data_IF_219750629151
#
_entry.id   IF_219750629151
#
_cell.length_a   1.000
_cell.length_b   1.000
_cell.length_c   1.000
_cell.angle_alpha   90.00
_cell.angle_beta   90.00
_cell.angle_gamma   90.00
#
_symmetry.space_group_name_H-M   'P 1'
#
loop_
_entity.id
_entity.type
_entity.pdbx_description
1 polymer ?
#
# COMPACT_ATOMS: atom_id res chain seq x y z
N UNK A 1 3.79 -11.65 -14.62
CA UNK A 1 4.68 -12.29 -13.47
C UNK A 1 6.37 -11.65 -13.85
N UNK A 2 6.72 -11.32 -12.86
CA UNK A 2 8.72 -10.54 -12.63
C UNK A 2 8.78 -11.38 -11.58
N UNK A 3 10.60 -11.64 -11.66
CA UNK A 3 11.48 -12.26 -10.49
C UNK A 3 11.82 -11.12 -9.79
N UNK A 4 10.70 -10.22 -9.21
CA UNK A 4 10.85 -8.93 -8.73
C UNK A 4 11.37 -7.86 -8.83
N UNK A 5 11.52 -7.45 -9.93
CA UNK A 5 11.63 -6.53 -10.55
C UNK A 5 11.12 -6.39 -11.68
N UNK A 6 10.48 -5.70 -11.98
CA UNK A 6 9.78 -5.30 -13.36
C UNK A 6 10.69 -4.36 -13.81
N UNK A 7 11.16 -4.86 -15.49
CA UNK A 7 12.18 -4.37 -16.26
C UNK A 7 11.06 -3.24 -17.14
N UNK A 8 10.21 -3.87 -17.84
CA UNK A 8 9.00 -2.99 -18.28
C UNK A 8 8.60 -2.24 -17.54
N UNK A 9 7.92 -2.25 -16.26
CA UNK A 9 7.42 -0.81 -15.63
C UNK A 9 8.73 0.11 -15.39
N UNK A 10 10.07 -0.44 -14.72
CA UNK A 10 11.27 0.64 -15.17
C UNK A 10 11.24 1.19 -16.01
N UNK A 11 11.25 0.17 -17.25
CA UNK A 11 11.28 1.18 -18.94
C UNK A 11 10.70 1.92 -18.90
N UNK A 12 8.96 1.98 -18.53
CA UNK A 12 8.07 2.91 -19.15
C UNK A 12 8.01 4.18 -17.77
N UNK A 13 8.42 3.64 -16.67
CA UNK A 13 8.78 4.65 -15.80
C UNK A 13 9.87 5.78 -15.97
N UNK A 14 10.87 5.24 -16.51
CA UNK A 14 11.77 6.30 -17.25
C UNK A 14 11.54 7.01 -18.26
N UNK A 15 11.30 6.90 -19.12
CA UNK A 15 10.24 7.59 -20.56
C UNK A 15 9.47 8.65 -19.49
N UNK A 16 8.11 8.14 -19.12
CA UNK A 16 7.19 8.79 -18.14
C UNK A 16 7.90 9.88 -17.25
N UNK A 17 8.86 9.73 -16.18
CA UNK A 17 9.42 10.53 -16.01
C UNK A 17 10.30 11.80 -16.27
N UNK A 18 11.38 11.27 -17.72
CA UNK A 18 12.08 12.16 -18.77
C UNK A 18 10.45 13.53 -18.78
N UNK A 19 9.81 12.87 -19.72
CA UNK A 19 8.29 13.95 -19.68
C UNK A 19 7.72 14.33 -18.82
N UNK A 20 7.63 14.02 -17.73
CA UNK A 20 7.21 15.02 -16.04
C UNK A 20 8.25 15.89 -15.37
N UNK A 21 10.03 15.30 -15.84
CA UNK A 21 10.66 16.49 -15.37
C UNK A 21 10.45 17.53 -16.49
N UNK A 22 10.43 17.66 -18.05
CA UNK A 22 10.17 18.55 -18.50
C UNK A 22 8.41 19.43 -18.19
N UNK A 23 7.71 18.74 -17.66
CA UNK A 23 6.29 19.12 -17.39
C UNK A 23 6.29 19.56 -16.02
N UNK A 24 7.27 19.64 -15.11
CA UNK A 24 6.66 19.97 -13.66
C UNK A 24 6.30 18.94 -12.99
N UNK A 25 5.65 17.96 -13.53
CA UNK A 25 4.84 16.56 -12.60
C UNK A 25 6.13 15.67 -11.69
N UNK A 26 5.08 15.48 -11.05
CA UNK A 26 5.68 14.10 -9.93
C UNK A 26 5.99 12.93 -10.61
N UNK A 27 7.16 12.61 -10.29
CA UNK A 27 8.16 11.16 -10.92
C UNK A 27 7.26 10.25 -10.73
N UNK A 28 7.35 9.14 -11.78
CA UNK A 28 6.25 7.93 -11.80
C UNK A 28 7.43 6.85 -10.61
N UNK A 29 6.48 6.30 -9.52
CA UNK A 29 7.30 5.09 -9.12
C UNK A 29 7.30 3.71 -10.21
N UNK A 30 7.86 3.11 -9.99
CA UNK A 30 8.32 1.98 -10.97
C UNK A 30 8.74 0.75 -10.02
N UNK A 31 8.46 0.89 -8.54
CA UNK A 31 9.09 -0.37 -7.47
C UNK A 31 8.15 -0.91 -6.83
N UNK A 32 8.37 -2.45 -7.48
CA UNK A 32 7.41 -3.33 -7.48
C UNK A 32 7.00 -3.82 -5.74
N UNK A 33 5.58 -4.57 -5.60
CA UNK A 33 5.60 -4.31 -4.16
C UNK A 33 6.45 -5.50 -3.29
N UNK A 34 7.24 -6.26 -3.80
CA UNK A 34 8.54 -7.13 -3.11
C UNK A 34 9.67 -6.20 -3.48
N UNK A 35 9.94 -5.19 -4.15
CA UNK A 35 10.77 -3.91 -3.75
C UNK A 35 10.79 -3.45 -2.60
N UNK A 36 9.17 -2.93 -2.45
CA UNK A 36 8.48 -2.04 -1.16
C UNK A 36 8.80 -3.28 0.00
N UNK A 37 8.57 -4.08 0.20
CA UNK A 37 8.73 -5.43 1.14
C UNK A 37 10.32 -5.36 1.49
N UNK A 38 10.94 -5.20 0.62
CA UNK A 38 12.61 -5.50 0.40
C UNK A 38 13.33 -3.98 1.36
N UNK A 39 12.45 -2.77 0.65
CA UNK A 39 13.10 -1.90 1.14
C UNK A 39 12.42 -1.32 3.33
N UNK A 40 11.24 -2.25 3.35
CA UNK A 40 11.40 -2.29 5.05
C UNK A 40 12.35 -2.86 5.64
N UNK A 41 12.68 -3.86 5.06
CA UNK A 41 14.11 -5.05 5.60
C UNK A 41 14.98 -4.40 5.99
N UNK A 42 15.53 -2.91 5.19
CA UNK A 42 17.02 -2.36 5.01
C UNK A 42 16.69 -1.40 6.14
N UNK A 43 15.72 -1.34 6.92
CA UNK A 43 15.85 -0.27 8.11
C UNK A 43 16.71 1.04 7.88
N UNK A 44 16.80 1.16 6.42
CA UNK A 44 17.57 2.61 6.06
C UNK A 44 17.00 3.58 5.30
N UNK A 45 17.01 4.47 5.81
CA UNK A 45 16.65 5.84 5.25
C UNK A 45 17.44 6.68 4.11
N UNK A 46 18.55 5.95 3.60
CA UNK A 46 19.17 6.94 2.73
C UNK A 46 18.45 7.09 1.84
N UNK A 47 18.41 7.73 1.03
CA UNK A 47 18.51 7.99 -0.75
C UNK A 47 19.77 8.14 -1.46
N UNK A 48 20.30 6.12 -1.58
CA UNK A 48 21.28 5.92 -2.69
C UNK A 48 20.92 5.07 -3.25
N UNK A 49 21.80 5.13 -4.37
CA UNK A 49 21.86 4.64 -5.55
C UNK A 49 22.20 2.77 -5.22
N UNK A 50 23.31 2.95 -4.34
CA UNK A 50 23.47 1.23 -3.35
C UNK A 50 22.49 0.81 -2.39
N UNK A 51 21.47 1.62 -2.05
CA UNK A 51 20.29 1.16 -1.38
C UNK A 51 19.68 0.68 -2.27
N UNK A 52 19.43 1.46 -3.70
CA UNK A 52 18.68 0.48 -4.43
C UNK A 52 18.92 -0.38 -4.73
N UNK A 53 20.41 -0.86 -5.46
CA UNK A 53 20.78 -1.81 -5.41
C UNK A 53 20.54 -3.21 -4.49
N UNK A 54 20.82 -2.81 -3.57
CA UNK A 54 20.39 -3.98 -2.22
C UNK A 54 19.07 -4.30 -2.21
N UNK A 55 18.00 -3.00 -2.61
CA UNK A 55 16.60 -3.08 -2.66
C UNK A 55 16.61 -4.49 -3.14
N UNK A 56 17.15 -4.25 -4.63
CA UNK A 56 16.63 -4.88 -6.08
C UNK A 56 17.22 -6.35 -5.37
N UNK A 57 18.28 -6.51 -5.29
CA UNK A 57 19.19 -8.17 -4.88
C UNK A 57 17.69 -8.83 -4.08
N UNK A 58 18.18 -7.53 -2.83
CA UNK A 58 16.87 -8.37 -1.75
C UNK A 58 15.48 -9.01 -2.41
N UNK A 59 15.27 -8.16 -3.05
CA UNK A 59 13.64 -8.42 -3.78
C UNK A 59 14.07 -9.56 -4.74
N UNK A 60 14.99 -10.32 -5.30
CA UNK A 60 15.40 -11.11 -6.08
C UNK A 60 15.35 -12.26 -5.24
N UNK A 61 16.20 -12.14 -3.88
CA UNK A 61 16.03 -13.00 -2.85
C UNK A 61 14.65 -13.48 -2.34
N UNK A 62 14.22 -12.98 -2.17
CA UNK A 62 12.71 -12.78 -1.75
C UNK A 62 11.92 -13.66 -2.36
N UNK A 63 11.76 -13.37 -3.73
CA UNK A 63 10.66 -14.11 -5.03
C UNK A 63 11.00 -15.45 -4.85
N UNK A 64 12.02 -15.64 -4.77
CA UNK A 64 13.03 -17.22 -4.90
C UNK A 64 12.70 -18.11 -3.52
N UNK A 65 12.60 -17.30 -2.35
CA UNK A 65 12.20 -17.99 -0.93
C UNK A 65 11.09 -17.66 -0.36
N UNK A 66 10.18 -17.32 -1.03
CA UNK A 66 8.46 -16.86 -0.50
C UNK A 66 7.53 -16.67 -1.47
N UNK A 67 6.29 -17.45 -1.13
CA UNK A 67 5.52 -17.48 -2.31
C UNK A 67 5.15 -16.00 -2.56
N UNK A 68 4.00 -15.47 -3.82
CA UNK A 68 3.37 -14.58 -3.85
C UNK A 68 2.52 -13.86 -3.11
N UNK A 69 1.82 -14.88 -2.35
CA UNK A 69 0.66 -14.61 -1.03
C UNK A 69 1.36 -14.14 0.29
N UNK A 70 2.63 -14.92 0.58
CA UNK A 70 3.55 -14.34 1.76
C UNK A 70 4.13 -13.44 1.31
N UNK A 71 4.51 -13.28 0.03
CA UNK A 71 5.17 -11.18 -0.23
C UNK A 71 4.18 -10.48 -0.02
N UNK A 72 2.78 -10.89 -0.67
CA UNK A 72 1.65 -10.19 -0.66
C UNK A 72 1.21 -9.56 1.41
N UNK A 73 1.14 -10.80 1.81
CA UNK A 73 0.72 -10.75 3.31
C UNK A 73 1.92 -9.96 4.00
N UNK A 74 3.12 -10.01 3.93
CA UNK A 74 4.01 -9.26 4.36
C UNK A 74 3.93 -7.98 4.00
N UNK A 75 3.59 -7.32 2.62
CA UNK A 75 3.02 -6.20 2.45
C UNK A 75 2.31 -5.29 3.01
N UNK A 76 1.04 -6.28 3.23
CA UNK A 76 -0.60 -5.48 3.52
C UNK A 76 0.12 -5.71 5.48
N UNK A 77 1.04 -6.49 5.81
CA UNK A 77 1.01 -6.46 7.27
C UNK A 77 2.54 -4.91 8.17
N UNK A 78 2.89 -4.25 6.65
CA UNK A 78 4.35 -3.59 7.10
C UNK A 78 3.76 -1.95 5.84
N UNK A 79 3.07 -2.19 4.91
CA UNK A 79 2.36 -0.68 4.59
C UNK A 79 1.83 0.34 4.93
N UNK A 80 2.63 1.37 5.34
CA UNK A 80 2.20 2.32 5.70
C UNK A 80 0.50 3.18 5.01
N UNK A 81 -0.10 3.55 5.98
CA UNK A 81 -1.62 3.62 5.75
C UNK A 81 -2.25 4.71 5.89
N UNK A 82 -1.13 5.70 6.34
CA UNK A 82 -1.59 7.15 6.91
C UNK A 82 -2.35 6.82 8.60
N UNK A 83 -2.87 8.33 8.90
CA UNK A 83 -2.87 7.93 10.18
C UNK A 83 -1.94 7.23 11.58
N UNK A 84 -0.88 7.32 11.14
CA UNK A 84 -0.03 6.22 11.83
C UNK A 84 -0.37 4.92 11.67
N UNK A 85 -1.13 4.46 11.08
CA UNK A 85 -1.42 3.19 10.55
C UNK A 85 -0.35 2.40 9.86
N UNK A 86 0.01 1.31 10.33
CA UNK A 86 1.25 0.26 9.63
C UNK A 86 0.66 -0.41 9.73
N UNK A 87 0.27 -1.67 8.02
CA UNK A 87 -0.42 -2.66 8.24
C UNK A 87 -1.73 -2.35 7.88
N UNK A 88 -2.45 -3.33 7.09
CA UNK A 88 -4.13 -3.10 6.71
C UNK A 88 -4.84 -3.56 8.47
N UNK A 89 -4.26 -4.21 9.47
CA UNK A 89 -4.87 -4.60 10.80
C UNK A 89 -4.85 -3.18 11.37
N UNK A 90 -3.82 -3.01 11.37
CA UNK A 90 -3.83 -1.59 12.40
C UNK A 90 -4.54 -0.06 11.63
N UNK A 91 -5.36 -0.04 10.29
CA UNK A 91 -5.05 0.72 9.56
C UNK A 91 -7.30 0.66 9.59
N UNK A 92 -7.09 -0.78 9.75
CA UNK A 92 -8.65 -1.17 9.94
C UNK A 92 -9.12 -0.45 11.43
N UNK A 93 -8.47 -1.15 12.32
CA UNK A 93 -8.71 -0.60 13.86
C UNK A 93 -9.05 1.53 13.78
N UNK A 94 -7.73 1.92 12.88
CA UNK A 94 -7.19 2.94 13.22
C UNK A 94 -8.37 4.31 12.49
N UNK A 95 -9.24 3.80 11.42
CA UNK A 95 -10.00 4.39 10.07
C UNK A 95 -11.89 3.65 10.61
N UNK A 96 -11.90 2.78 11.33
CA UNK A 96 -13.27 1.88 11.26
C UNK A 96 -13.38 1.40 12.68
N UNK A 97 -12.61 1.42 13.26
CA UNK A 97 -12.68 0.48 14.66
C UNK A 97 -13.01 -0.85 14.48
N UNK A 98 -12.89 -1.69 13.49
CA UNK A 98 -12.75 -2.91 13.29
C UNK A 98 -11.81 -3.69 12.63
N UNK A 99 -12.15 -5.59 13.07
CA UNK A 99 -11.40 -6.40 12.42
C UNK A 99 -11.16 -6.38 11.56
N UNK A 100 -10.05 -6.75 10.71
CA UNK A 100 -9.99 -6.76 9.09
C UNK A 100 -11.11 -7.70 8.64
N UNK A 101 -11.71 -8.93 9.52
CA UNK A 101 -13.24 -9.90 9.09
C UNK A 101 -14.55 -9.38 8.63
N UNK A 102 -14.44 -8.16 9.25
CA UNK A 102 -15.53 -6.93 9.59
C UNK A 102 -15.52 -6.06 8.28
N UNK A 103 -14.98 -5.94 7.73
CA UNK A 103 -14.79 -4.72 6.76
C UNK A 103 -15.50 -5.20 5.86
N UNK A 104 -16.21 -4.15 5.32
CA UNK A 104 -17.22 -4.29 4.37
C UNK A 104 -15.94 -3.90 2.85
N UNK A 105 -16.63 -3.73 1.73
CA UNK A 105 -16.47 -4.23 -0.15
C UNK A 105 -15.63 -2.28 0.25
N UNK A 106 -16.70 -1.10 0.93
CA UNK A 106 -15.97 0.07 0.17
C UNK A 106 -15.07 0.45 1.56
N UNK A 107 -14.84 -0.20 2.59
CA UNK A 107 -14.26 0.33 3.57
C UNK A 107 -12.58 -0.52 3.56
N UNK A 108 -12.91 -1.95 2.71
CA UNK A 108 -11.35 -2.31 2.06
C UNK A 108 -11.00 -1.72 0.49
N UNK A 109 -11.81 -1.31 0.06
CA UNK A 109 -11.66 -0.89 -1.10
C UNK A 109 -10.89 0.89 -1.00
N UNK A 110 -11.28 1.05 0.42
CA UNK A 110 -10.36 2.49 0.89
C UNK A 110 -9.22 2.35 1.25
N UNK A 111 -8.89 0.97 2.31
CA UNK A 111 -7.61 0.41 2.64
C UNK A 111 -6.62 0.19 1.44
N UNK A 112 -7.38 -0.26 0.51
CA UNK A 112 -6.32 -0.47 -0.65
C UNK A 112 -6.01 0.69 -1.73
N UNK A 113 -6.81 2.20 -1.53
CA UNK A 113 -6.44 2.94 -2.47
C UNK A 113 -5.57 4.02 -1.19
N UNK A 114 -4.77 3.78 -0.31
CA UNK A 114 -4.41 4.57 0.74
C UNK A 114 -2.93 4.60 0.23
N UNK A 115 -2.45 2.98 0.16
CA UNK A 115 -0.87 3.08 -0.41
C UNK A 115 -0.38 4.13 -1.51
N UNK A 116 -1.13 4.45 -2.05
CA UNK A 116 -1.16 5.45 -3.60
C UNK A 116 -0.48 6.70 -2.93
N UNK A 117 -1.03 7.22 -1.95
CA UNK A 117 -0.33 8.49 -1.38
C UNK A 117 -1.34 8.57 -0.33
N UNK A 118 -0.68 8.18 1.17
CA UNK A 118 -1.61 8.30 2.58
C UNK A 118 -1.61 9.23 3.35
N UNK A 119 -0.86 10.30 2.87
CA UNK A 119 -1.25 11.69 3.32
C UNK A 119 -1.92 12.43 3.09
N UNK A 120 -2.19 12.36 1.49
CA UNK A 120 -3.15 12.76 0.40
C UNK A 120 -4.42 12.18 0.52
N UNK A 121 -5.17 10.82 1.07
CA UNK A 121 -5.79 10.14 0.54
C UNK A 121 -6.51 9.86 2.05
N UNK A 122 -5.67 10.64 2.94
CA UNK A 122 -6.43 10.11 4.22
C UNK A 122 -8.02 10.79 4.89
N UNK A 123 -8.94 9.96 5.18
CA UNK A 123 -9.55 10.62 5.18
C UNK A 123 -10.38 11.48 5.98
N UNK A 124 -9.49 11.31 7.07
CA UNK A 124 -9.77 12.62 8.32
C UNK A 124 -9.37 13.88 7.79
N UNK A 125 -8.09 14.22 6.60
CA UNK A 125 -7.70 15.06 6.36
C UNK A 125 -8.67 15.60 4.87
N UNK A 126 -9.08 14.36 4.12
CA UNK A 126 -9.60 15.12 3.01
C UNK A 126 -10.45 13.69 2.06
N UNK A 127 -11.94 14.07 2.47
CA UNK A 127 -12.53 13.32 2.51
C UNK A 127 -13.07 12.62 1.00
N UNK A 128 -13.58 13.58 0.21
CA UNK A 128 -13.35 13.82 -1.31
C UNK A 128 -12.38 13.17 -2.45
N UNK A 129 -11.06 13.72 -1.69
CA UNK A 129 -10.07 12.87 -2.18
C UNK A 129 -10.15 11.31 -2.15
N UNK A 130 -10.11 11.35 -0.66
CA UNK A 130 -10.24 9.69 -0.15
C UNK A 130 -11.12 8.92 -0.68
N UNK A 131 -12.79 9.66 -0.91
CA UNK A 131 -13.96 8.96 -1.77
C UNK A 131 -13.58 8.59 -3.36
N UNK A 132 -13.16 9.80 -3.85
CA UNK A 132 -12.70 9.68 -5.25
C UNK A 132 -11.61 8.41 -5.25
N UNK A 133 -10.55 8.69 -4.86
CA UNK A 133 -9.80 7.33 -4.57
C UNK A 133 -10.51 6.01 -4.78
N UNK A 134 -10.62 5.51 -3.24
CA UNK A 134 -11.99 5.03 -3.29
C UNK A 134 -12.27 4.56 -4.34
N UNK A 135 -13.52 5.29 -4.46
CA UNK A 135 -14.27 5.02 -6.39
C UNK A 135 -13.58 4.01 -7.47
N UNK A 136 -12.51 4.79 -7.33
CA UNK A 136 -11.41 4.12 -9.02
C UNK A 136 -10.77 2.52 -8.27
N UNK A 137 -10.66 2.57 -7.03
CA UNK A 137 -10.64 1.06 -6.71
C UNK A 137 -11.52 0.13 -7.04
N UNK A 138 -12.48 1.09 -6.55
CA UNK A 138 -14.16 -0.18 -7.06
C UNK A 138 -14.54 -0.32 -8.10
N UNK A 139 -14.82 1.00 -9.22
CA UNK A 139 -14.41 0.48 -10.30
C UNK A 139 -13.55 -0.46 -11.30
N UNK A 140 -12.41 -0.15 -10.71
CA UNK A 140 -11.10 -1.54 -11.14
C UNK A 140 -11.88 -3.33 -10.57
N UNK A 141 -12.36 -3.32 -9.37
CA UNK A 141 -13.17 -4.29 -9.33
C UNK A 141 -14.26 -4.69 -9.83
N UNK A 142 -15.18 -3.81 -10.55
CA UNK A 142 -16.34 -3.86 -11.75
C UNK A 142 -15.70 -4.42 -12.76
N UNK A 143 -14.30 -3.74 -13.24
CA UNK A 143 -13.96 -3.73 -14.37
C UNK A 143 -13.44 -4.90 -14.79
N UNK A 144 -12.82 -5.83 -13.30
CA UNK A 144 -12.09 -7.07 -13.98
C UNK A 144 -12.99 -8.38 -13.12
N UNK A 145 -14.80 -7.67 -13.06
CA UNK A 145 -15.65 -8.88 -12.85
C UNK A 145 -15.42 -9.42 -11.57
N UNK A 146 -15.14 -8.94 -10.43
CA UNK A 146 -14.95 -9.04 -8.73
C UNK A 146 -16.23 -8.68 -8.56
N UNK A 147 -17.06 -7.68 -8.56
CA UNK A 147 -18.43 -7.16 -8.12
C UNK A 147 -19.20 -7.00 -9.55
N UNK A 148 -20.36 -7.63 -8.96
CA UNK A 148 -21.59 -7.36 -9.95
C UNK A 148 -21.88 -5.69 -10.58
N UNK A 149 -22.92 -5.21 -11.14
CA UNK A 149 -22.80 -3.95 -11.58
C UNK A 149 -23.93 -3.23 -10.71
N UNK A 150 -24.71 -4.00 -9.97
CA UNK A 150 -25.53 -3.89 -8.80
C UNK A 150 -24.99 -2.91 -7.69
N UNK A 151 -24.02 -4.02 -7.33
CA UNK A 151 -22.76 -3.48 -6.20
C UNK A 151 -21.95 -2.06 -6.24
N UNK A 152 -21.40 -2.67 -7.75
CA UNK A 152 -20.78 -0.66 -8.07
C UNK A 152 -21.42 0.10 -7.86
N UNK A 153 -23.02 -0.10 -8.32
CA UNK A 153 -23.74 1.37 -8.15
C UNK A 153 -23.34 1.82 -6.97
N UNK A 154 -24.49 0.90 -5.67
CA UNK A 154 -24.25 1.00 -4.09
C UNK A 154 -23.19 1.21 -3.89
N UNK A 155 -22.18 0.64 -4.01
CA UNK A 155 -20.80 1.07 -3.32
C UNK A 155 -20.06 2.05 -3.56
N UNK A 156 -20.31 2.74 -5.14
CA UNK A 156 -19.51 4.04 -5.77
C UNK A 156 -20.53 5.53 -5.08
N UNK A 157 -21.83 5.29 -4.26
CA UNK A 157 -22.71 6.29 -3.68
C UNK A 157 -22.32 6.32 -2.29
N UNK A 158 -21.64 5.08 -1.73
CA UNK A 158 -21.94 5.08 -0.11
C UNK A 158 -20.70 6.35 0.10
N UNK A 159 -20.92 6.79 1.02
CA UNK A 159 -20.27 7.72 1.94
C UNK A 159 -19.32 7.18 2.34
N UNK A 160 -18.05 7.62 2.67
CA UNK A 160 -17.33 7.12 3.73
C UNK A 160 -17.15 7.51 4.76
N UNK A 161 -17.62 6.46 5.47
CA UNK A 161 -17.39 6.24 6.93
C UNK A 161 -16.09 6.03 7.58
N UNK A 162 -16.04 7.12 8.54
CA UNK A 162 -14.95 6.89 9.49
C UNK A 162 -14.81 7.25 10.94
N UNK A 163 -14.77 6.61 11.72
CA UNK A 163 -15.04 6.73 13.31
C UNK A 163 -14.24 7.23 14.18
N UNK A 164 -13.96 9.08 14.24
CA UNK A 164 -13.69 9.63 14.77
C UNK A 164 -13.35 9.19 16.39
N UNK A 165 -12.75 7.97 16.62
CA UNK A 165 -12.02 7.57 18.20
C UNK A 165 -10.33 8.49 17.89
N UNK A 166 -10.20 9.26 18.33
CA UNK A 166 -8.78 9.51 18.87
C UNK A 166 -8.56 8.87 20.20
N UNK A 167 -8.44 7.61 20.04
CA UNK A 167 -7.33 7.28 21.21
C UNK A 167 -6.14 7.06 21.22
N UNK A 168 -5.23 7.46 21.62
CA UNK A 168 -3.75 7.68 21.39
C UNK A 168 -3.33 6.31 21.65
N UNK A 169 -3.33 5.68 20.71
CA UNK A 169 -2.38 4.54 20.76
C UNK A 169 -1.12 4.41 21.75
N UNK A 170 -0.67 3.87 22.30
CA UNK A 170 0.12 3.64 23.14
C UNK A 170 1.47 3.09 22.46
N UNK A 171 2.61 3.57 21.90
CA UNK A 171 3.46 3.73 21.17
C UNK A 171 4.51 2.57 22.33
N UNK A 172 4.02 1.46 22.44
CA UNK A 172 4.62 0.53 23.43
C UNK A 172 4.64 -0.54 23.59
N UNK A 173 3.65 -1.42 21.86
CA UNK A 173 3.22 -2.92 22.10
C UNK A 173 3.78 -3.32 21.15
N UNK A 174 5.00 -3.20 20.15
CA UNK A 174 5.54 -3.31 18.92
C UNK A 174 6.92 -4.09 19.03
N UNK A 175 6.53 -5.31 20.21
CA UNK A 175 7.72 -6.31 20.12
C UNK A 175 7.87 -6.71 19.01
N UNK A 176 9.66 -5.90 18.82
CA UNK A 176 10.15 -6.54 16.92
C UNK A 176 11.02 -7.53 17.00
N UNK A 177 10.79 -8.55 18.11
CA UNK A 177 11.29 -9.82 18.05
C UNK A 177 11.26 -10.97 17.16
N UNK A 178 10.79 -10.51 16.06
CA UNK A 178 10.62 -11.63 15.18
C UNK A 178 11.79 -11.44 14.17
N UNK A 179 12.24 -10.72 13.69
CA UNK A 179 13.46 -10.14 13.33
C UNK A 179 14.58 -10.89 13.08
N UNK A 180 15.10 -10.80 14.46
CA UNK A 180 16.54 -11.60 14.66
C UNK A 180 16.01 -12.99 14.44
N UNK A 181 15.49 -13.50 14.07
CA UNK A 181 15.51 -15.62 13.44
C UNK A 181 15.24 -15.70 12.39
N UNK A 182 15.27 -14.34 11.88
CA UNK A 182 15.49 -14.72 9.67
C UNK A 182 17.23 -14.43 8.99
N UNK A 183 17.93 -13.39 10.31
CA UNK A 183 19.19 -13.17 9.87
C UNK A 183 20.43 -14.30 10.43
N UNK A 184 19.98 -15.18 11.21
CA UNK A 184 20.83 -16.21 11.70
C UNK A 184 20.57 -17.37 11.00
#
# INVERSE_FOLDING_TARGET
>A
THPGVDAKGVLRAIIKNISNIFNSKRLEGASTITQQVAKNFLLTNEVSINRKIKEAILAFRIERALTKERILELYLNQIYLGGGAYGVAAASLEYFDKSIKDLNYEESALLAALPKAPSKYNPYKNKELATYRRNLVIKNLYENSYISKDNYAGYRYSQVRHQSHRRPIPIGSLNFGWVHCLLS
#
